data_IF_935792901578
#
_entry.id   IF_935792901578
#
_cell.length_a   1.000
_cell.length_b   1.000
_cell.length_c   1.000
_cell.angle_alpha   90.00
_cell.angle_beta   90.00
_cell.angle_gamma   90.00
#
_symmetry.space_group_name_H-M   'P 1'
#
loop_
_entity.id
_entity.type
_entity.pdbx_description
1 polymer ?
#
# COMPACT_ATOMS: atom_id res chain seq x y z
N UNK A 1 -9.94 -28.88 12.08
CA UNK A 1 -8.47 -29.39 12.70
C UNK A 1 -7.56 -30.56 12.15
N UNK A 2 -8.56 -32.11 11.11
CA UNK A 2 -8.06 -33.01 10.55
C UNK A 2 -8.09 -32.28 9.13
N UNK A 3 -8.37 -31.98 8.84
CA UNK A 3 -8.23 -31.49 7.65
C UNK A 3 -7.03 -30.40 7.42
N UNK A 4 -6.98 -30.08 8.37
CA UNK A 4 -5.62 -28.48 8.37
C UNK A 4 -4.25 -29.53 8.71
N UNK A 5 -4.51 -30.09 9.24
CA UNK A 5 -3.39 -31.35 9.70
C UNK A 5 -2.79 -32.35 7.92
N UNK A 6 -3.56 -32.64 7.82
CA UNK A 6 -3.30 -33.27 6.60
C UNK A 6 -2.92 -32.25 5.28
N UNK A 7 -3.52 -31.17 5.17
CA UNK A 7 -2.88 -30.13 4.45
C UNK A 7 -1.66 -29.38 4.46
N UNK A 8 -1.13 -29.53 6.01
CA UNK A 8 0.32 -29.48 6.60
C UNK A 8 0.74 -30.24 6.04
N UNK A 9 0.57 -31.66 6.26
CA UNK A 9 1.44 -32.95 6.13
C UNK A 9 1.86 -32.44 4.75
N UNK A 10 1.19 -32.67 3.82
CA UNK A 10 0.75 -32.56 2.65
C UNK A 10 1.87 -31.09 1.81
N UNK A 11 1.72 -30.38 2.25
CA UNK A 11 2.75 -29.07 1.87
C UNK A 11 4.30 -29.33 2.22
N UNK A 12 4.44 -30.39 3.39
CA UNK A 12 5.85 -30.83 3.65
C UNK A 12 6.32 -31.83 2.88
N UNK A 13 5.64 -32.68 2.08
CA UNK A 13 6.22 -33.61 1.06
C UNK A 13 7.25 -32.97 -0.18
N UNK A 14 8.51 -33.05 -0.03
CA UNK A 14 9.61 -32.45 -0.68
C UNK A 14 9.75 -33.23 -1.88
N UNK A 15 9.24 -34.72 -1.92
CA UNK A 15 9.53 -36.19 -2.45
C UNK A 15 9.16 -35.82 -3.57
N UNK A 16 8.36 -35.03 -3.95
CA UNK A 16 7.99 -34.86 -5.68
C UNK A 16 6.97 -36.31 -5.99
N UNK A 17 7.24 -37.04 -5.18
CA UNK A 17 6.75 -38.24 -5.78
C UNK A 17 4.94 -38.48 -5.79
N UNK A 18 4.56 -37.20 -5.31
CA UNK A 18 2.92 -37.55 -4.78
C UNK A 18 2.80 -35.47 -4.95
N UNK A 19 1.30 -35.47 -5.69
CA UNK A 19 0.55 -34.42 -6.15
C UNK A 19 -0.52 -34.21 -5.40
N UNK A 20 -1.04 -33.79 -5.01
CA UNK A 20 -1.95 -33.09 -3.52
C UNK A 20 -3.22 -32.17 -4.05
N UNK A 21 -4.31 -32.31 -4.29
CA UNK A 21 -5.34 -32.08 -4.31
C UNK A 21 -6.48 -31.76 -3.17
N UNK A 22 -7.41 -30.73 -3.10
CA UNK A 22 -8.23 -30.39 -2.18
C UNK A 22 -9.77 -30.89 -3.18
N UNK A 23 -10.55 -31.90 -3.30
CA UNK A 23 -11.77 -31.71 -3.74
C UNK A 23 -12.77 -30.99 -3.19
N UNK A 24 -13.38 -29.77 -3.52
CA UNK A 24 -14.18 -28.77 -3.23
C UNK A 24 -15.34 -29.41 -3.14
N UNK A 25 -15.77 -30.80 -3.51
CA UNK A 25 -17.29 -31.24 -2.87
C UNK A 25 -17.08 -31.91 -1.63
N UNK A 26 -16.70 -32.61 -1.78
CA UNK A 26 -15.79 -33.66 -0.20
C UNK A 26 -15.55 -32.67 0.68
N UNK A 27 -14.30 -32.28 0.53
CA UNK A 27 -13.14 -31.17 1.34
C UNK A 27 -12.29 -32.07 1.72
N UNK A 28 -11.86 -32.97 0.79
CA UNK A 28 -11.09 -34.16 1.45
C UNK A 28 -9.68 -34.14 0.38
N UNK A 29 -8.90 -34.00 1.07
CA UNK A 29 -7.14 -33.95 0.15
C UNK A 29 -6.88 -35.35 -0.65
N UNK A 30 -6.82 -35.20 -1.85
CA UNK A 30 -6.47 -36.32 -2.85
C UNK A 30 -5.23 -36.18 -3.12
N UNK A 31 -4.61 -37.46 -2.61
CA UNK A 31 -3.17 -37.56 -2.86
C UNK A 31 -3.34 -38.30 -4.39
N UNK A 32 -2.22 -38.15 -4.91
CA UNK A 32 -2.06 -39.26 -6.46
C UNK A 32 -0.33 -38.99 -6.66
N UNK A 33 -0.24 -40.57 -6.64
CA UNK A 33 1.20 -40.72 -6.93
C UNK A 33 1.47 -40.42 -8.02
N UNK A 34 3.06 -40.07 -8.49
CA UNK A 34 3.46 -39.64 -9.98
C UNK A 34 3.08 -41.02 -10.65
N UNK A 35 3.34 -42.19 -10.42
CA UNK A 35 3.48 -43.30 -11.22
C UNK A 35 2.03 -43.54 -11.85
N UNK A 36 1.02 -42.40 -11.53
CA UNK A 36 -0.49 -42.30 -11.97
C UNK A 36 -0.28 -41.08 -13.16
N UNK A 37 0.70 -40.39 -13.74
CA UNK A 37 0.40 -39.05 -14.41
C UNK A 37 -0.89 -39.84 -15.62
N UNK A 38 -1.15 -40.36 -16.19
CA UNK A 38 -2.09 -40.43 -17.03
C UNK A 38 -3.64 -40.29 -16.21
N UNK A 39 -3.97 -40.31 -15.08
CA UNK A 39 -4.75 -40.46 -13.99
C UNK A 39 -4.85 -38.67 -14.05
N UNK A 40 -3.91 -37.87 -13.90
CA UNK A 40 -3.60 -36.84 -13.43
C UNK A 40 -4.07 -35.91 -14.39
N UNK A 41 -3.75 -36.30 -15.92
CA UNK A 41 -4.23 -35.85 -17.12
C UNK A 41 -5.87 -36.04 -17.65
N UNK A 42 -6.43 -36.95 -17.13
CA UNK A 42 -7.79 -37.00 -16.69
C UNK A 42 -8.27 -36.57 -16.28
N UNK A 43 -8.05 -35.98 -15.17
CA UNK A 43 -8.44 -35.57 -13.97
C UNK A 43 -8.57 -33.80 -14.33
N UNK A 44 -7.36 -33.13 -14.90
CA UNK A 44 -7.04 -32.18 -15.09
C UNK A 44 -8.14 -31.72 -16.47
N UNK A 45 -8.85 -33.31 -17.32
CA UNK A 45 -9.80 -33.03 -18.34
C UNK A 45 -10.75 -32.88 -18.24
N UNK A 46 -11.17 -33.36 -16.59
CA UNK A 46 -13.01 -33.35 -16.62
C UNK A 46 -13.16 -32.23 -15.21
N UNK A 47 -12.32 -31.86 -14.38
CA UNK A 47 -12.83 -31.16 -12.87
C UNK A 47 -12.59 -29.80 -12.94
N UNK A 48 -13.14 -29.21 -12.88
CA UNK A 48 -13.98 -27.67 -11.90
C UNK A 48 -13.69 -28.12 -10.20
N UNK A 49 -13.48 -28.90 -10.14
CA UNK A 49 -13.90 -29.96 -9.10
C UNK A 49 -12.40 -30.31 -7.94
N UNK A 50 -11.46 -29.95 -8.12
CA UNK A 50 -10.12 -30.16 -7.76
C UNK A 50 -9.45 -28.97 -8.12
N UNK A 51 -9.02 -28.33 -6.42
CA UNK A 51 -7.96 -27.13 -7.11
C UNK A 51 -6.97 -28.22 -6.33
N UNK A 52 -5.57 -27.88 -7.05
CA UNK A 52 -4.11 -28.21 -7.06
C UNK A 52 -3.77 -27.47 -5.46
N UNK A 53 -2.99 -28.02 -4.78
CA UNK A 53 -2.70 -27.65 -3.30
C UNK A 53 -1.20 -26.93 -3.71
N UNK A 54 -0.64 -25.34 -3.30
CA UNK A 54 0.84 -25.01 -3.40
C UNK A 54 1.71 -25.63 -3.23
N UNK A 55 3.26 -25.89 -3.52
CA UNK A 55 4.04 -26.36 -3.55
C UNK A 55 4.94 -25.40 -2.43
N UNK A 56 5.17 -25.96 -1.29
CA UNK A 56 6.17 -25.03 -0.72
C UNK A 56 7.40 -25.67 -0.55
N UNK A 57 8.69 -25.50 -0.89
CA UNK A 57 9.78 -26.24 -1.37
C UNK A 57 10.79 -25.83 -0.17
N UNK A 58 11.42 -26.96 -0.39
CA UNK A 58 12.81 -26.69 0.83
C UNK A 58 13.72 -25.49 1.26
N UNK A 59 13.55 -24.73 -0.06
CA UNK A 59 14.21 -23.03 0.52
C UNK A 59 13.48 -22.06 0.60
N UNK A 60 12.18 -22.59 0.65
CA UNK A 60 11.11 -21.55 1.34
C UNK A 60 11.13 -21.80 2.86
N UNK A 61 11.18 -23.21 3.33
CA UNK A 61 11.65 -23.31 5.18
C UNK A 61 13.01 -23.19 5.70
N UNK A 62 13.75 -22.84 4.42
CA UNK A 62 15.12 -23.04 5.04
C UNK A 62 15.08 -20.92 5.60
N UNK A 63 14.41 -20.50 4.50
CA UNK A 63 13.90 -19.03 5.09
C UNK A 63 13.47 -18.40 6.21
N UNK A 64 12.25 -19.23 6.55
CA UNK A 64 11.32 -19.09 7.32
C UNK A 64 12.12 -19.77 8.41
N UNK A 65 13.14 -21.05 8.83
CA UNK A 65 13.95 -21.57 10.03
C UNK A 65 14.58 -20.45 9.97
N UNK A 66 15.59 -19.44 9.01
CA UNK A 66 16.68 -18.55 9.40
C UNK A 66 16.00 -17.18 9.77
N UNK A 67 14.69 -17.20 9.68
CA UNK A 67 13.82 -16.03 10.47
C UNK A 67 13.40 -16.47 11.95
N UNK A 68 12.99 -17.76 12.58
CA UNK A 68 12.87 -18.41 13.51
C UNK A 68 14.05 -17.73 14.52
N UNK A 69 15.54 -18.40 13.79
CA UNK A 69 16.64 -18.51 14.60
C UNK A 69 16.76 -16.95 15.00
N UNK A 70 16.90 -15.72 14.38
CA UNK A 70 17.23 -14.64 14.56
C UNK A 70 16.13 -14.14 15.80
N UNK A 71 15.03 -14.65 15.36
CA UNK A 71 14.13 -13.84 16.45
C UNK A 71 13.64 -14.66 17.58
N UNK A 72 13.96 -15.64 17.64
CA UNK A 72 12.77 -16.51 18.45
C UNK A 72 13.98 -17.20 19.57
N UNK A 73 14.94 -17.69 18.56
CA UNK A 73 16.03 -18.55 19.41
C UNK A 73 16.82 -17.78 20.63
N UNK A 74 16.72 -17.39 21.78
CA UNK A 74 17.47 -16.66 22.49
C UNK A 74 18.50 -17.20 23.55
N UNK A 75 19.12 -18.48 22.70
CA UNK A 75 20.54 -19.30 23.36
C UNK A 75 21.26 -19.20 22.37
N UNK A 76 22.84 -18.20 22.40
CA UNK A 76 23.17 -17.63 22.51
C UNK A 76 24.14 -18.53 21.17
N UNK A 77 24.72 -19.56 22.19
CA UNK A 77 25.60 -20.55 21.30
C UNK A 77 24.80 -21.62 20.26
N UNK A 78 23.20 -22.02 20.59
CA UNK A 78 22.62 -22.28 19.68
C UNK A 78 22.31 -21.88 18.48
N UNK A 79 21.83 -21.03 18.41
CA UNK A 79 21.53 -19.20 17.22
C UNK A 79 22.78 -19.43 16.62
N UNK A 80 23.70 -19.29 17.32
CA UNK A 80 25.39 -19.19 16.30
C UNK A 80 25.71 -20.34 16.01
N UNK A 81 25.66 -21.37 16.53
CA UNK A 81 25.37 -23.06 15.69
C UNK A 81 24.58 -22.83 14.58
N UNK A 82 23.58 -23.11 14.45
CA UNK A 82 22.59 -22.82 13.62
C UNK A 82 22.55 -21.88 12.13
N UNK A 83 22.91 -20.90 12.60
CA UNK A 83 23.89 -19.70 12.04
C UNK A 83 24.85 -20.52 10.56
N UNK A 84 26.01 -20.84 11.49
CA UNK A 84 26.91 -21.42 10.81
C UNK A 84 26.81 -23.17 9.71
N UNK A 85 25.86 -23.56 10.43
CA UNK A 85 25.02 -24.74 9.54
C UNK A 85 24.42 -24.21 8.09
N UNK A 86 23.14 -23.61 8.53
CA UNK A 86 22.53 -22.68 7.53
C UNK A 86 23.62 -22.23 6.46
N UNK A 87 24.57 -21.60 7.12
CA UNK A 87 25.73 -21.30 5.72
C UNK A 87 26.35 -22.27 5.11
N UNK A 88 26.27 -23.23 5.39
CA UNK A 88 26.75 -24.43 5.00
C UNK A 88 25.63 -25.02 3.76
N UNK A 89 25.04 -24.54 3.65
CA UNK A 89 23.49 -25.14 2.92
C UNK A 89 23.06 -26.22 3.34
N UNK A 90 23.14 -26.48 4.30
CA UNK A 90 22.86 -27.88 5.82
C UNK A 90 20.99 -27.71 5.27
N UNK A 91 20.45 -29.01 4.85
CA UNK A 91 19.01 -29.52 4.83
C UNK A 91 17.87 -29.47 6.05
N UNK A 92 17.19 -29.17 5.77
CA UNK A 92 15.83 -28.99 6.79
C UNK A 92 16.23 -30.12 8.10
N UNK A 93 16.24 -31.25 7.58
CA UNK A 93 16.61 -32.38 8.46
C UNK A 93 18.32 -32.28 9.76
N UNK A 94 18.85 -32.17 8.91
CA UNK A 94 19.79 -31.80 10.23
C UNK A 94 19.74 -30.03 11.04
N UNK A 95 18.94 -28.97 10.57
CA UNK A 95 18.45 -28.03 11.43
C UNK A 95 17.76 -28.77 12.33
N UNK A 96 17.03 -29.25 11.92
CA UNK A 96 16.03 -29.92 12.94
C UNK A 96 16.12 -30.88 13.84
N UNK A 97 17.80 -31.52 13.53
CA UNK A 97 18.36 -32.83 14.20
C UNK A 97 19.04 -31.96 15.48
N UNK A 98 19.31 -30.65 15.09
CA UNK A 98 20.64 -29.69 15.85
C UNK A 98 19.62 -29.01 17.43
N UNK A 99 18.03 -28.89 17.04
CA UNK A 99 17.39 -28.34 17.94
C UNK A 99 16.82 -29.50 18.85
N UNK A 100 16.97 -30.56 18.02
CA UNK A 100 16.36 -31.99 18.95
C UNK A 100 17.09 -32.39 20.00
N UNK A 101 18.82 -31.78 19.73
CA UNK A 101 19.53 -32.77 20.80
C UNK A 101 19.87 -31.29 21.74
N UNK A 102 19.41 -30.17 21.50
CA UNK A 102 19.49 -29.12 22.36
C UNK A 102 18.41 -29.20 23.74
N UNK A 103 18.95 -29.56 24.74
CA UNK A 103 18.29 -29.24 26.27
C UNK A 103 17.62 -28.05 26.02
N UNK A 104 17.78 -26.89 25.44
CA UNK A 104 16.54 -25.92 25.78
C UNK A 104 15.10 -26.43 25.11
N UNK A 105 15.10 -27.19 24.38
CA UNK A 105 13.59 -27.53 24.02
C UNK A 105 13.01 -26.86 22.54
N UNK A 106 13.97 -25.92 22.12
CA UNK A 106 12.96 -25.05 21.01
C UNK A 106 12.87 -25.90 19.79
N UNK A 107 13.29 -26.83 19.57
CA UNK A 107 12.31 -28.26 18.80
C UNK A 107 11.16 -27.64 18.71
N UNK A 108 10.08 -27.36 19.82
CA UNK A 108 9.22 -27.07 20.39
C UNK A 108 8.26 -26.01 19.67
N UNK A 109 9.15 -25.29 19.73
CA UNK A 109 9.67 -23.43 19.06
C UNK A 109 9.15 -23.54 17.54
N UNK A 110 9.76 -24.34 16.99
CA UNK A 110 9.97 -24.53 15.81
C UNK A 110 8.60 -25.35 15.19
N UNK A 111 8.55 -26.56 15.54
CA UNK A 111 7.33 -26.98 15.37
C UNK A 111 6.17 -26.62 14.89
N UNK A 112 5.89 -25.85 16.09
CA UNK A 112 5.15 -24.49 16.19
C UNK A 112 4.80 -23.49 15.01
N UNK A 113 6.25 -22.45 14.60
CA UNK A 113 6.52 -21.44 13.78
C UNK A 113 5.79 -22.29 12.50
N UNK A 114 6.70 -23.73 12.29
CA UNK A 114 6.42 -24.00 10.40
C UNK A 114 5.00 -24.73 10.73
N UNK A 115 4.34 -25.06 11.87
CA UNK A 115 2.72 -25.23 11.62
C UNK A 115 1.85 -23.78 11.15
N UNK A 116 2.48 -22.59 11.80
CA UNK A 116 1.59 -21.16 11.61
C UNK A 116 2.15 -20.83 10.39
N UNK A 117 3.86 -20.88 9.65
CA UNK A 117 3.99 -21.28 8.63
C UNK A 117 3.24 -21.37 7.55
N UNK A 118 2.69 -22.54 7.76
CA UNK A 118 2.41 -23.67 6.89
C UNK A 118 0.78 -23.36 6.82
N UNK A 119 0.42 -23.02 7.86
CA UNK A 119 -1.32 -22.88 7.78
C UNK A 119 -1.49 -21.40 6.94
N UNK A 120 -0.36 -20.20 6.86
CA UNK A 120 -0.65 -19.03 6.44
C UNK A 120 -0.66 -19.66 5.05
N UNK A 121 0.87 -20.32 4.49
CA UNK A 121 0.57 -20.77 2.94
C UNK A 121 -0.92 -21.19 2.42
N UNK A 122 -1.63 -22.11 3.27
CA UNK A 122 -2.97 -22.50 2.61
C UNK A 122 -4.06 -21.39 2.63
N UNK A 123 -3.96 -20.70 3.45
CA UNK A 123 -4.56 -18.99 4.06
C UNK A 123 -4.64 -18.59 2.53
N UNK A 124 -3.17 -18.16 2.06
CA UNK A 124 -2.97 -17.59 1.19
C UNK A 124 -3.60 -17.77 -0.09
N UNK A 125 -3.38 -19.30 0.03
CA UNK A 125 -3.89 -20.35 -1.30
C UNK A 125 -5.69 -20.45 -1.43
N UNK A 126 -6.55 -20.23 -0.29
CA UNK A 126 -7.52 -20.56 -0.44
C UNK A 126 -8.33 -19.22 -0.36
N UNK A 127 -7.49 -17.98 -0.62
CA UNK A 127 -8.25 -16.81 -0.27
C UNK A 127 -8.16 -16.00 -1.88
N UNK A 128 -7.27 -16.89 -2.42
CA UNK A 128 -6.99 -16.00 -4.07
C UNK A 128 -8.11 -16.98 -5.01
N UNK A 129 -8.75 -16.45 -5.65
CA UNK A 129 -9.84 -16.90 -6.59
C UNK A 129 -9.30 -17.50 -8.21
N UNK A 130 -9.87 -18.70 -8.01
CA UNK A 130 -9.28 -19.95 -9.08
C UNK A 130 -9.88 -19.62 -10.87
N UNK A 131 -10.05 -18.40 -11.33
CA UNK A 131 -10.97 -18.14 -12.54
C UNK A 131 -10.26 -17.13 -13.41
N UNK A 132 -9.50 -17.45 -14.87
CA UNK A 132 -9.25 -16.43 -15.22
C UNK A 132 -10.50 -15.93 -16.10
N UNK A 133 -10.02 -14.41 -16.80
CA UNK A 133 -10.93 -13.83 -17.74
C UNK A 133 -11.12 -14.37 -19.28
N UNK A 134 -9.85 -14.92 -19.39
CA UNK A 134 -9.73 -15.72 -20.88
C UNK A 134 -10.82 -16.83 -20.77
N UNK A 135 -11.27 -17.58 -19.79
CA UNK A 135 -12.19 -19.01 -19.86
C UNK A 135 -13.92 -18.82 -20.31
N UNK A 136 -13.83 -17.47 -20.78
CA UNK A 136 -15.32 -17.18 -20.99
C UNK A 136 -15.67 -15.26 -20.93
N UNK A 137 -15.38 -15.22 -22.22
CA UNK A 137 -16.02 -13.96 -22.89
C UNK A 137 -17.13 -13.39 -22.55
N UNK A 138 -17.91 -13.56 -22.83
CA UNK A 138 -19.73 -13.46 -22.83
C UNK A 138 -19.85 -13.66 -21.47
N UNK A 139 -19.35 -13.74 -20.37
CA UNK A 139 -19.61 -13.32 -19.05
C UNK A 139 -18.91 -12.10 -18.86
N UNK A 140 -17.97 -11.72 -18.92
CA UNK A 140 -16.76 -10.44 -18.93
C UNK A 140 -17.36 -8.82 -19.62
N UNK A 141 -17.76 -9.50 -20.85
CA UNK A 141 -18.35 -8.36 -22.16
C UNK A 141 -20.21 -8.34 -21.86
N UNK A 142 -20.17 -6.97 -21.34
CA UNK A 142 -21.77 -6.83 -21.75
C UNK A 142 -21.88 -6.69 -23.31
N UNK A 143 -22.84 -7.55 -23.99
CA UNK A 143 -23.01 -7.30 -25.73
C UNK A 143 -23.85 -5.72 -26.35
N UNK A 144 -24.46 -5.17 -24.84
CA UNK A 144 -25.37 -3.94 -24.92
C UNK A 144 -24.59 -2.90 -24.76
N UNK A 145 -23.53 -3.00 -24.27
CA UNK A 145 -22.78 -1.53 -24.11
C UNK A 145 -21.61 -1.86 -25.31
N UNK A 146 -21.70 -0.57 -26.17
CA UNK A 146 -20.41 -0.29 -27.17
C UNK A 146 -19.54 -0.16 -26.76
N UNK A 147 -18.86 0.02 -25.68
CA UNK A 147 -17.66 0.01 -25.29
C UNK A 147 -16.99 -1.81 -25.16
N UNK A 148 -18.07 -2.23 -24.53
CA UNK A 148 -17.52 -3.62 -24.24
C UNK A 148 -17.51 -4.55 -25.69
N UNK A 149 -18.66 -4.01 -26.47
CA UNK A 149 -18.45 -4.57 -28.00
C UNK A 149 -17.17 -4.74 -28.42
N UNK A 150 -16.86 -2.98 -28.20
CA UNK A 150 -15.43 -2.38 -28.88
C UNK A 150 -14.36 -3.71 -28.07
N UNK A 151 -14.42 -3.53 -26.86
CA UNK A 151 -12.97 -4.00 -26.30
C UNK A 151 -13.13 -5.94 -26.34
N UNK A 152 -14.28 -6.49 -26.39
CA UNK A 152 -14.62 -8.00 -27.29
C UNK A 152 -13.69 -8.27 -29.00
N UNK A 153 -13.86 -7.01 -29.60
CA UNK A 153 -14.09 -7.07 -30.75
C UNK A 153 -12.16 -7.35 -31.31
N UNK A 154 -11.93 -6.46 -29.68
CA UNK A 154 -10.06 -6.03 -29.74
C UNK A 154 -9.03 -7.09 -29.30
N UNK A 155 -9.98 -7.54 -28.37
CA UNK A 155 -9.43 -9.38 -27.79
C UNK A 155 -9.62 -10.02 -29.33
N UNK A 156 -10.59 -10.36 -29.86
CA UNK A 156 -10.83 -11.43 -31.10
C UNK A 156 -9.97 -11.33 -31.69
N UNK A 157 -9.61 -9.63 -32.26
CA UNK A 157 -8.91 -9.35 -33.16
C UNK A 157 -7.70 -9.19 -32.84
N UNK A 158 -7.05 -9.80 -31.85
CA UNK A 158 -5.35 -9.56 -30.79
C UNK A 158 -4.96 -8.49 -31.23
N UNK A 159 -5.39 -7.19 -31.13
CA UNK A 159 -4.80 -5.77 -31.23
C UNK A 159 -5.82 -5.13 -29.85
N UNK A 160 -5.29 -4.16 -29.78
CA UNK A 160 -5.43 -2.17 -29.08
C UNK A 160 -6.30 -1.72 -30.35
N UNK A 161 -7.13 -0.76 -29.42
CA UNK A 161 -8.21 -0.20 -30.13
C UNK A 161 -7.56 1.29 -30.04
N UNK A 162 -7.60 1.51 -31.78
CA UNK A 162 -7.13 2.90 -31.77
C UNK A 162 -8.11 4.28 -30.96
N UNK A 163 -6.95 5.22 -30.43
CA UNK A 163 -8.26 6.30 -30.21
C UNK A 163 -9.29 6.98 -30.95
N UNK A 164 -9.32 6.96 -32.07
CA UNK A 164 -10.71 7.22 -32.76
C UNK A 164 -11.57 6.23 -32.96
N UNK A 165 -11.64 4.87 -32.65
CA UNK A 165 -12.43 3.68 -32.53
C UNK A 165 -12.74 3.84 -31.48
N UNK A 166 -12.33 4.17 -30.00
CA UNK A 166 -12.62 4.54 -28.42
C UNK A 166 -13.74 5.62 -28.40
N UNK A 167 -12.84 6.68 -29.27
CA UNK A 167 -13.67 8.57 -28.84
C UNK A 167 -15.48 7.75 -29.76
N UNK A 168 -15.05 6.97 -30.76
CA UNK A 168 -16.50 6.27 -31.61
C UNK A 168 -17.45 5.62 -30.15
N UNK A 169 -17.12 4.75 -29.91
CA UNK A 169 -17.36 3.57 -29.05
C UNK A 169 -17.88 4.80 -27.88
N UNK A 170 -17.36 5.30 -26.69
CA UNK A 170 -17.71 6.01 -26.18
C UNK A 170 -18.96 7.25 -26.36
N UNK A 171 -18.45 7.84 -27.68
CA UNK A 171 -19.89 8.39 -28.29
C UNK A 171 -21.32 7.67 -28.58
N UNK A 172 -21.27 6.43 -28.78
CA UNK A 172 -21.90 5.74 -29.31
C UNK A 172 -22.75 5.04 -27.83
N UNK A 173 -21.98 4.82 -26.81
CA UNK A 173 -21.97 4.69 -25.47
C UNK A 173 -22.85 5.98 -24.55
N UNK A 174 -22.47 6.67 -24.62
CA UNK A 174 -23.10 8.29 -24.38
C UNK A 174 -24.69 8.21 -25.16
N UNK A 175 -24.39 8.26 -25.97
CA UNK A 175 -26.15 8.41 -27.05
C UNK A 175 -27.00 7.51 -26.70
N UNK A 176 -26.30 6.27 -26.16
CA UNK A 176 -27.50 5.06 -25.38
C UNK A 176 -27.83 5.54 -24.23
N UNK A 177 -27.56 6.40 -23.39
CA UNK A 177 -27.39 6.66 -22.06
C UNK A 177 -26.79 6.04 -21.35
N UNK A 178 -25.32 5.54 -21.75
CA UNK A 178 -24.40 5.33 -20.91
C UNK A 178 -23.49 5.74 -20.50
N UNK A 179 -22.75 6.31 -19.01
CA UNK A 179 -22.36 6.86 -18.50
C UNK A 179 -20.79 6.69 -18.65
N UNK A 180 -20.59 7.91 -19.86
CA UNK A 180 -19.36 7.57 -20.20
C UNK A 180 -18.55 8.87 -20.57
N UNK A 181 -17.47 9.10 -20.01
CA UNK A 181 -16.07 10.47 -20.73
C UNK A 181 -16.24 11.37 -19.68
N UNK A 182 -15.15 11.53 -19.23
CA UNK A 182 -14.98 13.24 -18.29
C UNK A 182 -14.42 14.58 -18.67
N UNK A 183 -14.19 15.46 -18.46
CA UNK A 183 -14.11 16.60 -19.17
C UNK A 183 -12.50 16.74 -19.66
N UNK A 184 -11.41 15.71 -19.73
CA UNK A 184 -10.29 15.75 -19.77
C UNK A 184 -10.10 15.38 -21.48
N UNK A 185 -11.31 14.99 -21.91
CA UNK A 185 -11.78 14.78 -23.30
C UNK A 185 -11.90 15.81 -24.17
N UNK A 186 -12.79 16.93 -23.65
CA UNK A 186 -13.55 17.51 -23.95
C UNK A 186 -13.07 19.31 -24.02
N UNK A 187 -11.56 19.77 -23.40
CA UNK A 187 -11.24 20.99 -23.22
C UNK A 187 -9.42 20.85 -23.23
N UNK A 188 -9.30 21.48 -24.54
CA UNK A 188 -7.98 21.91 -24.72
C UNK A 188 -8.06 23.21 -24.28
N UNK A 189 -7.37 22.98 -22.98
CA UNK A 189 -7.24 24.59 -22.53
C UNK A 189 -5.98 24.71 -21.21
N UNK A 190 -4.68 24.21 -21.49
CA UNK A 190 -3.45 24.71 -20.87
C UNK A 190 -3.82 26.23 -21.03
N UNK A 191 -4.39 27.27 -20.19
CA UNK A 191 -4.24 27.67 -19.94
C UNK A 191 -3.67 28.56 -19.12
N UNK A 192 -2.55 28.90 -18.37
CA UNK A 192 -2.02 29.24 -17.56
C UNK A 192 -2.24 30.62 -17.96
N UNK A 193 -3.02 31.63 -17.37
CA UNK A 193 -3.13 33.36 -17.16
C UNK A 193 -3.78 33.55 -15.59
N UNK A 194 -2.63 34.30 -15.10
CA UNK A 194 -3.03 34.90 -13.83
C UNK A 194 -4.43 35.57 -13.73
N UNK A 195 -4.67 35.63 -12.85
CA UNK A 195 -5.69 36.73 -11.89
C UNK A 195 -6.11 35.64 -10.94
N UNK A 196 -5.88 36.51 -9.37
CA UNK A 196 -6.16 36.31 -7.93
C UNK A 196 -7.37 36.34 -7.96
N UNK A 197 -8.61 36.07 -8.47
CA UNK A 197 -10.15 35.89 -8.33
C UNK A 197 -10.78 35.07 -8.29
N UNK A 198 -11.20 34.18 -7.80
CA UNK A 198 -11.92 32.83 -7.70
C UNK A 198 -10.97 31.46 -7.99
N UNK A 199 -9.78 31.44 -6.74
CA UNK A 199 -9.38 30.39 -6.25
C UNK A 199 -10.61 28.87 -5.97
N UNK A 200 -10.73 28.15 -7.05
CA UNK A 200 -11.35 27.10 -6.73
C UNK A 200 -10.20 25.62 -7.02
N UNK A 201 -10.50 25.12 -5.92
CA UNK A 201 -9.36 24.20 -5.90
C UNK A 201 -10.20 22.92 -6.03
N UNK A 202 -9.57 21.88 -7.26
CA UNK A 202 -10.18 21.25 -7.90
C UNK A 202 -10.23 19.84 -6.93
N UNK A 203 -11.50 19.26 -6.42
CA UNK A 203 -12.09 18.58 -5.44
C UNK A 203 -11.74 17.11 -4.92
N UNK A 204 -10.80 17.08 -6.10
CA UNK A 204 -10.48 15.54 -6.07
C UNK A 204 -8.63 15.76 -5.33
N UNK A 205 -8.32 16.97 -5.70
CA UNK A 205 -6.81 16.94 -4.79
C UNK A 205 -7.55 16.72 -3.49
N UNK A 206 -8.25 17.19 -2.47
CA UNK A 206 -8.48 16.84 -1.60
C UNK A 206 -8.79 14.98 -0.67
N UNK A 207 -8.55 13.92 -2.06
CA UNK A 207 -8.28 12.65 -1.77
C UNK A 207 -7.19 12.47 -1.92
N UNK A 208 -5.98 13.51 -1.60
CA UNK A 208 -4.51 12.91 -1.78
C UNK A 208 -4.06 13.18 0.44
N UNK A 209 -4.89 14.00 0.75
CA UNK A 209 -4.51 13.69 2.09
C UNK A 209 -5.80 13.52 3.05
N UNK A 210 -7.41 12.79 2.86
CA UNK A 210 -8.40 12.56 3.75
C UNK A 210 -7.95 11.52 4.06
N UNK A 211 -8.56 10.96 5.56
CA UNK A 211 -8.45 10.02 5.79
C UNK A 211 -9.37 9.24 4.75
N UNK A 212 -10.70 9.61 4.72
CA UNK A 212 -12.04 9.54 4.08
C UNK A 212 -11.91 9.96 2.83
N UNK A 213 -11.29 9.06 1.77
CA UNK A 213 -11.05 9.86 0.08
C UNK A 213 -12.76 9.96 -0.16
N UNK A 214 -12.86 10.63 -1.51
CA UNK A 214 -14.26 10.68 -2.38
C UNK A 214 -14.90 9.51 -3.26
N UNK A 215 -14.12 8.16 -2.94
CA UNK A 215 -14.29 6.98 -3.54
C UNK A 215 -14.81 7.00 -4.52
N UNK A 216 -14.99 8.16 -5.51
CA UNK A 216 -15.65 8.39 -6.66
C UNK A 216 -14.23 7.29 -7.98
N UNK A 217 -14.79 6.94 -8.83
CA UNK A 217 -14.26 6.11 -10.06
C UNK A 217 -13.79 7.14 -11.47
N UNK A 218 -14.37 8.49 -11.06
CA UNK A 218 -13.91 9.57 -12.31
C UNK A 218 -12.86 10.35 -11.45
N UNK A 219 -12.35 10.18 -10.29
CA UNK A 219 -11.54 10.84 -9.25
C UNK A 219 -10.22 10.46 -9.60
N UNK A 220 -9.21 10.86 -10.32
CA UNK A 220 -7.67 10.87 -10.31
C UNK A 220 -7.09 10.01 -9.51
N UNK A 221 -7.18 10.10 -7.81
CA UNK A 221 -6.65 9.42 -6.85
C UNK A 221 -7.50 8.26 -6.47
N UNK A 222 -8.78 8.35 -6.13
CA UNK A 222 -9.71 7.05 -5.77
C UNK A 222 -9.82 5.99 -7.08
N UNK A 223 -10.53 6.51 -8.13
CA UNK A 223 -10.39 5.88 -9.40
C UNK A 223 -8.81 5.29 -9.63
N UNK A 224 -7.77 5.61 -9.62
CA UNK A 224 -6.15 5.27 -9.73
C UNK A 224 -6.32 4.08 -8.50
N UNK A 225 -6.23 4.38 -7.85
CA UNK A 225 -6.15 3.49 -6.19
C UNK A 225 -7.22 2.29 -6.94
N UNK A 226 -8.35 2.39 -6.93
CA UNK A 226 -9.26 1.04 -7.49
C UNK A 226 -8.82 -0.09 -8.74
N UNK A 227 -8.32 1.44 -9.80
CA UNK A 227 -7.99 0.41 -10.27
C UNK A 227 -6.79 -0.41 -10.49
N UNK A 228 -5.66 0.33 -9.43
CA UNK A 228 -4.33 -0.38 -9.13
C UNK A 228 -4.61 -1.92 -8.13
N UNK A 229 -5.79 -1.46 -7.16
CA UNK A 229 -5.91 -2.74 -6.68
C UNK A 229 -6.64 -3.54 -7.28
N UNK A 230 -7.80 -3.62 -8.16
CA UNK A 230 -8.32 -4.32 -9.39
C UNK A 230 -7.16 -4.96 -10.17
N UNK A 231 -6.07 -4.42 -10.47
CA UNK A 231 -4.69 -4.73 -11.22
C UNK A 231 -3.86 -5.84 -10.71
N UNK A 232 -4.01 -5.90 -9.22
CA UNK A 232 -3.41 -6.51 -8.28
C UNK A 232 -4.51 -7.76 -8.05
N UNK A 233 -5.22 -7.70 -7.88
CA UNK A 233 -6.83 -8.31 -8.12
C UNK A 233 -6.24 -9.52 -8.67
N UNK A 234 -6.51 -8.94 -10.07
CA UNK A 234 -6.74 -9.80 -11.86
C UNK A 234 -5.27 -10.74 -11.77
N UNK A 235 -3.95 -10.19 -10.44
CA UNK A 235 -2.71 -10.83 -10.67
C UNK A 235 -2.44 -11.94 -9.93
N UNK A 236 -3.63 -11.73 -8.53
CA UNK A 236 -3.50 -12.29 -7.62
C UNK A 236 -2.05 -12.06 -6.78
N UNK A 237 -2.24 -11.02 -7.07
CA UNK A 237 -0.80 -10.20 -6.13
C UNK A 237 -1.83 -9.42 -4.80
N UNK A 238 -1.64 -9.98 -3.32
CA UNK A 238 -1.91 -8.86 -2.45
C UNK A 238 -1.48 -7.47 -2.60
N UNK A 239 -2.36 -6.54 -2.85
CA UNK A 239 -2.25 -5.11 -2.95
C UNK A 239 -1.73 -4.22 -1.65
N UNK A 240 -2.34 -5.34 -0.46
CA UNK A 240 -1.48 -4.98 1.15
C UNK A 240 -0.35 -5.20 1.09
N UNK A 241 0.36 -6.00 0.14
CA UNK A 241 1.62 -6.54 0.02
C UNK A 241 2.37 -5.73 0.22
N UNK A 242 3.76 -5.42 1.06
CA UNK A 242 4.95 -4.24 0.93
C UNK A 242 5.49 -4.28 -0.36
N UNK A 243 6.12 -5.31 -0.79
CA UNK A 243 6.42 -5.28 -2.32
C UNK A 243 6.13 -4.86 -3.58
N UNK A 244 4.50 -5.41 -3.48
CA UNK A 244 3.31 -4.49 -4.34
C UNK A 244 4.04 -3.07 -4.34
N UNK A 245 3.16 -2.68 -3.36
CA UNK A 245 2.95 -1.11 -3.10
C UNK A 245 4.49 -0.68 -3.62
N UNK A 246 5.33 -1.04 -3.11
CA UNK A 246 6.72 -0.55 -3.95
C UNK A 246 7.06 -0.21 -5.31
N UNK A 247 6.90 -1.63 -6.10
CA UNK A 247 6.48 -1.80 -7.15
C UNK A 247 5.24 -0.52 -8.22
N UNK A 248 4.68 -0.53 -7.49
CA UNK A 248 3.03 0.50 -7.34
C UNK A 248 4.07 1.97 -7.67
N UNK A 249 4.35 2.38 -6.81
CA UNK A 249 5.23 3.58 -6.27
C UNK A 249 6.28 3.51 -7.83
N UNK A 250 7.01 2.84 -7.53
CA UNK A 250 8.24 3.25 -9.03
C UNK A 250 7.40 3.16 -9.93
N UNK A 251 6.26 2.67 -10.54
CA UNK A 251 5.64 2.84 -11.89
C UNK A 251 5.21 4.19 -12.37
N UNK A 252 4.40 4.33 -10.75
CA UNK A 252 4.13 5.93 -10.54
C UNK A 252 5.32 7.08 -10.91
N UNK A 253 6.33 6.75 -9.76
CA UNK A 253 7.39 7.87 -10.15
C UNK A 253 7.75 7.76 -11.67
N UNK A 254 7.82 6.88 -12.46
CA UNK A 254 8.31 6.78 -13.98
C UNK A 254 7.30 6.93 -14.58
N UNK A 255 5.84 7.13 -14.59
CA UNK A 255 4.94 7.88 -15.23
C UNK A 255 5.30 9.17 -15.13
N UNK A 256 5.17 9.32 -13.61
CA UNK A 256 4.83 11.08 -13.56
C UNK A 256 6.57 11.93 -14.03
N UNK A 257 7.79 11.09 -14.30
CA UNK A 257 9.10 11.27 -14.56
C UNK A 257 8.55 11.36 -16.61
N UNK A 258 8.16 10.42 -17.03
CA UNK A 258 7.91 10.52 -18.53
C UNK A 258 6.91 11.54 -19.03
N UNK A 259 5.64 12.22 -17.91
CA UNK A 259 5.13 13.39 -18.29
C UNK A 259 6.03 15.07 -17.95
N UNK A 260 6.84 14.30 -17.30
CA UNK A 260 7.68 15.92 -16.59
C UNK A 260 8.41 16.45 -17.57
N UNK A 261 9.14 14.90 -17.99
CA UNK A 261 10.02 14.77 -19.76
C UNK A 261 8.98 15.40 -21.02
N UNK A 262 8.11 15.32 -21.06
CA UNK A 262 6.92 15.84 -22.08
C UNK A 262 7.10 17.04 -22.59
N UNK A 263 6.19 17.16 -21.00
CA UNK A 263 6.37 19.00 -21.00
C UNK A 263 7.93 19.73 -20.75
N UNK A 264 8.78 19.31 -20.38
CA UNK A 264 10.11 19.95 -20.82
C UNK A 264 10.29 20.15 -21.67
N UNK A 265 10.08 19.18 -23.06
CA UNK A 265 10.43 19.07 -23.70
C UNK A 265 9.33 20.37 -24.68
N UNK A 266 8.24 20.05 -24.72
CA UNK A 266 7.01 21.14 -25.15
C UNK A 266 7.50 22.42 -24.84
N UNK A 267 7.79 22.67 -23.74
CA UNK A 267 8.34 23.97 -23.52
C UNK A 267 9.88 24.87 -23.59
N UNK A 268 10.75 23.43 -23.95
CA UNK A 268 12.20 23.79 -24.19
C UNK A 268 13.13 23.42 -23.23
N UNK A 269 13.00 23.12 -22.38
CA UNK A 269 13.41 22.96 -20.79
C UNK A 269 14.35 21.97 -20.86
N UNK A 270 15.62 21.96 -20.80
CA UNK A 270 16.95 20.80 -20.17
C UNK A 270 16.41 20.23 -18.82
N UNK A 271 15.64 19.40 -18.77
CA UNK A 271 15.80 18.54 -17.59
C UNK A 271 16.91 17.93 -17.02
N UNK A 272 18.06 17.85 -18.18
CA UNK A 272 19.19 17.27 -17.29
C UNK A 272 20.42 18.04 -16.61
N UNK A 273 19.71 19.31 -16.53
CA UNK A 273 20.97 20.45 -15.95
C UNK A 273 20.03 20.68 -14.75
N UNK A 274 19.76 19.60 -14.01
CA UNK A 274 19.16 20.38 -12.60
C UNK A 274 20.30 20.90 -11.25
N UNK A 275 21.19 20.69 -11.71
CA UNK A 275 22.65 20.51 -10.93
C UNK A 275 22.70 22.18 -10.41
N UNK A 276 21.74 23.20 -10.46
CA UNK A 276 21.64 24.56 -10.59
C UNK A 276 20.46 25.24 -9.64
N UNK A 277 19.72 23.85 -9.02
CA UNK A 277 18.50 24.09 -8.00
C UNK A 277 18.81 24.36 -6.68
N UNK A 278 18.47 25.50 -6.25
CA UNK A 278 18.73 25.36 -4.52
C UNK A 278 17.73 25.25 -4.31
N UNK A 279 17.79 24.11 -3.37
CA UNK A 279 17.28 22.98 -2.72
C UNK A 279 16.79 23.95 -1.01
N UNK A 280 15.59 23.69 -0.86
CA UNK A 280 15.41 23.71 0.10
C UNK A 280 15.81 23.70 1.68
N UNK A 281 16.07 24.03 2.70
CA UNK A 281 16.87 23.06 3.54
C UNK A 281 15.87 21.77 4.54
N UNK A 282 17.06 20.76 4.89
CA UNK A 282 16.04 19.78 5.67
C UNK A 282 15.45 20.07 6.89
N UNK A 283 14.40 18.79 6.82
CA UNK A 283 13.00 19.12 7.57
C UNK A 283 13.88 19.81 9.40
N UNK A 284 14.78 19.18 9.49
CA UNK A 284 15.57 19.40 10.68
C UNK A 284 16.31 20.48 10.81
N UNK A 285 16.44 21.27 9.80
CA UNK A 285 16.97 22.67 10.05
C UNK A 285 15.31 23.67 10.23
N UNK A 286 14.45 23.15 10.15
CA UNK A 286 13.01 24.30 10.34
C UNK A 286 12.85 23.82 12.06
N UNK A 287 13.04 24.76 12.90
CA UNK A 287 12.52 24.58 14.81
C UNK A 287 10.50 24.37 14.61
N UNK A 288 10.13 25.06 13.87
CA UNK A 288 9.13 24.28 13.50
C UNK A 288 8.46 22.83 13.12
N UNK A 289 9.05 22.81 12.47
CA UNK A 289 9.20 21.59 11.99
C UNK A 289 9.56 20.29 12.97
N UNK A 290 10.79 20.69 13.88
CA UNK A 290 11.23 20.05 14.86
C UNK A 290 9.84 19.67 16.07
N UNK A 291 9.11 20.81 16.75
CA UNK A 291 8.64 21.17 17.21
C UNK A 291 7.46 19.80 17.63
N UNK A 292 7.17 20.21 15.90
CA UNK A 292 5.94 19.57 15.49
C UNK A 292 6.12 17.85 15.07
N UNK A 293 7.33 17.55 15.22
CA UNK A 293 7.62 16.13 15.13
C UNK A 293 7.69 15.56 16.53
N UNK A 294 8.49 16.57 17.53
CA UNK A 294 8.30 16.37 18.68
C UNK A 294 6.68 16.02 19.53
N UNK A 295 5.89 16.75 18.74
CA UNK A 295 4.34 16.62 18.94
C UNK A 295 3.88 15.38 18.61
N UNK A 296 3.87 14.79 17.41
CA UNK A 296 3.92 13.78 16.33
C UNK A 296 4.22 12.67 17.63
N UNK A 297 5.83 12.34 18.20
CA UNK A 297 6.00 11.79 18.63
C UNK A 297 5.34 10.82 19.98
N UNK A 298 4.80 11.93 20.06
CA UNK A 298 3.81 11.99 21.63
C UNK A 298 2.24 10.74 21.35
N UNK A 299 2.07 11.32 19.89
CA UNK A 299 0.69 10.34 20.12
C UNK A 299 1.40 8.94 18.69
N UNK A 300 2.47 8.53 18.17
CA UNK A 300 2.70 7.55 17.91
C UNK A 300 3.35 6.68 19.24
N UNK A 301 3.97 7.79 20.24
CA UNK A 301 3.89 6.45 21.65
C UNK A 301 3.24 6.19 22.43
N UNK A 302 1.74 7.12 22.35
CA UNK A 302 0.51 6.81 22.55
C UNK A 302 -0.11 5.37 21.87
N UNK A 303 0.15 5.63 20.81
CA UNK A 303 -0.37 5.09 19.94
C UNK A 303 0.16 3.34 20.17
N UNK A 304 1.68 3.20 19.87
CA UNK A 304 2.03 1.77 20.59
C UNK A 304 1.51 0.95 21.89
N UNK A 305 1.61 2.44 22.67
CA UNK A 305 1.16 1.63 24.28
C UNK A 305 -0.42 1.03 24.46
N UNK A 306 -0.93 1.68 23.74
CA UNK A 306 -2.26 1.57 23.35
C UNK A 306 -2.72 0.22 22.48
N UNK A 307 -1.95 0.01 20.99
CA UNK A 307 -2.07 -1.28 20.98
C UNK A 307 -1.16 -2.47 21.87
N UNK A 308 -0.53 -2.34 22.64
CA UNK A 308 0.49 -3.52 23.73
C UNK A 308 -0.65 -3.48 24.53
N UNK A 309 -1.26 -2.69 24.94
CA UNK A 309 -2.61 -2.71 26.24
C UNK A 309 -3.61 -3.39 25.52
N UNK A 310 -4.08 -3.13 24.60
CA UNK A 310 -5.47 -3.50 23.49
C UNK A 310 -6.36 -2.69 23.65
N UNK A 311 -6.24 -1.53 24.28
CA UNK A 311 -7.69 -0.74 24.72
C UNK A 311 -8.51 0.32 23.46
N UNK A 312 -9.49 -0.54 23.73
CA UNK A 312 -10.69 -0.12 23.01
C UNK A 312 -10.65 0.90 22.09
N UNK A 313 -10.58 1.76 22.55
CA UNK A 313 -10.23 3.71 22.13
C UNK A 313 -9.71 3.64 21.07
N UNK A 314 -8.38 2.53 20.78
CA UNK A 314 -7.98 2.92 19.30
C UNK A 314 -8.64 2.45 18.12
N UNK A 315 -9.92 1.91 18.14
CA UNK A 315 -10.63 1.62 17.60
C UNK A 315 -11.49 2.33 16.85
N UNK A 316 -11.43 3.78 17.73
CA UNK A 316 -12.40 4.78 17.48
C UNK A 316 -11.81 5.64 16.29
N UNK A 317 -13.24 5.99 15.68
CA UNK A 317 -13.09 6.94 14.33
C UNK A 317 -12.16 8.45 14.75
N UNK A 318 -12.32 8.67 16.06
CA UNK A 318 -11.54 9.79 16.54
C UNK A 318 -9.76 9.09 16.51
N UNK A 319 -9.56 8.17 17.13
CA UNK A 319 -8.36 7.33 16.90
C UNK A 319 -7.79 7.50 15.54
N UNK A 320 -8.65 6.82 15.26
CA UNK A 320 -8.61 6.91 13.19
C UNK A 320 -7.81 7.97 12.68
N UNK A 321 -8.74 9.16 12.99
CA UNK A 321 -8.41 10.67 12.83
C UNK A 321 -7.19 11.09 13.11
N UNK A 322 -7.16 10.99 13.99
CA UNK A 322 -5.93 11.39 15.54
C UNK A 322 -4.24 11.12 14.38
N UNK A 323 -4.66 9.67 14.71
CA UNK A 323 -3.40 9.14 13.54
C UNK A 323 -2.79 9.95 12.00
N UNK A 324 -3.74 9.34 11.60
CA UNK A 324 -4.06 10.20 10.24
C UNK A 324 -3.51 11.72 9.93
N UNK A 325 -4.38 12.43 10.71
CA UNK A 325 -4.34 13.78 10.60
C UNK A 325 -2.98 14.60 11.75
N UNK A 326 -2.32 13.86 12.60
CA UNK A 326 -1.05 14.10 13.02
C UNK A 326 0.21 13.85 12.23
N UNK A 327 0.45 12.42 11.45
CA UNK A 327 1.25 12.27 10.35
C UNK A 327 0.75 13.25 8.92
N UNK A 328 -0.02 13.48 8.76
CA UNK A 328 -0.91 14.75 7.57
C UNK A 328 -0.24 15.71 8.21
N UNK A 329 -0.44 16.00 9.54
CA UNK A 329 0.31 17.66 9.59
C UNK A 329 1.71 17.96 9.78
N UNK A 330 2.39 16.75 10.15
CA UNK A 330 3.70 16.68 9.63
C UNK A 330 4.25 16.61 8.28
N UNK A 331 3.91 16.31 7.27
CA UNK A 331 4.31 15.93 6.02
C UNK A 331 3.98 17.53 5.46
N UNK A 332 2.56 18.00 5.87
CA UNK A 332 2.37 19.19 5.32
C UNK A 332 2.92 20.15 5.94
N UNK A 333 3.44 20.38 7.24
CA UNK A 333 4.16 21.28 7.69
C UNK A 333 5.56 21.74 6.92
N UNK A 334 6.08 21.13 6.87
CA UNK A 334 7.39 20.58 6.19
C UNK A 334 7.28 21.48 4.86
N UNK A 335 6.39 20.74 4.24
CA UNK A 335 5.86 21.36 2.87
C UNK A 335 5.59 22.63 2.96
N UNK A 336 4.78 23.37 3.49
CA UNK A 336 4.36 24.71 4.04
C UNK A 336 5.90 25.42 4.07
N UNK A 337 6.68 25.13 4.78
CA UNK A 337 8.14 25.93 4.82
C UNK A 337 8.99 25.63 4.10
N UNK A 338 9.13 24.65 3.20
CA UNK A 338 9.57 24.46 1.81
C UNK A 338 9.00 25.75 0.76
N UNK A 339 7.71 25.62 0.56
CA UNK A 339 7.06 26.68 0.06
C UNK A 339 7.26 27.80 0.15
N UNK A 340 7.14 28.27 1.46
CA UNK A 340 7.84 29.54 1.67
C UNK A 340 9.23 29.64 1.71
N UNK A 341 9.86 29.16 1.95
CA UNK A 341 10.98 29.35 1.49
C UNK A 341 11.79 29.49 0.36
N UNK A 342 10.88 28.55 -1.16
CA UNK A 342 10.99 29.02 -2.26
C UNK A 342 10.74 30.41 -3.01
N UNK A 343 9.30 30.96 -1.94
CA UNK A 343 8.51 32.79 -2.20
C UNK A 343 9.81 33.43 -1.57
N UNK A 344 10.23 33.20 -0.48
CA UNK A 344 11.44 33.75 -0.17
C UNK A 344 12.54 33.94 -0.71
N UNK A 345 13.02 33.14 -1.86
CA UNK A 345 14.12 32.65 -2.36
C UNK A 345 14.47 33.53 -3.52
N UNK A 346 12.77 34.23 -4.19
CA UNK A 346 12.21 34.51 -5.49
C UNK A 346 11.88 33.41 -6.37
N UNK A 347 11.37 32.29 -5.40
CA UNK A 347 10.52 31.26 -6.76
C UNK A 347 9.13 31.12 -6.83
N UNK A 348 9.11 31.72 -8.74
CA UNK A 348 8.01 31.70 -9.26
C UNK A 348 6.55 30.35 -8.89
N UNK A 349 6.88 29.67 -8.56
CA UNK A 349 5.91 28.31 -8.13
C UNK A 349 5.75 28.12 -7.21
N UNK A 350 5.31 29.30 -5.82
CA UNK A 350 5.08 28.98 -4.75
C UNK A 350 3.16 28.83 -4.22
N UNK A 351 2.83 30.42 -4.81
CA UNK A 351 1.91 30.86 -3.95
C UNK A 351 0.48 29.69 -4.30
N UNK A 352 -0.13 29.35 -5.18
CA UNK A 352 -0.90 28.15 -5.34
C UNK A 352 -0.72 26.79 -4.29
N UNK A 353 0.62 26.39 -4.39
CA UNK A 353 0.84 25.46 -3.10
C UNK A 353 0.95 25.73 -2.04
N UNK A 354 1.17 26.59 -1.80
CA UNK A 354 1.23 27.75 -0.35
C UNK A 354 -0.27 27.64 0.27
N UNK A 355 -0.94 28.75 -0.36
CA UNK A 355 -2.51 28.54 -0.15
C UNK A 355 -3.11 27.03 -0.05
N UNK A 356 -3.27 26.26 -0.73
CA UNK A 356 -3.44 24.73 -0.97
C UNK A 356 -3.11 23.99 0.21
N UNK A 357 -1.85 24.30 0.46
CA UNK A 357 -0.91 23.51 2.14
C UNK A 357 -1.91 24.37 3.21
N UNK A 358 -1.55 25.67 3.09
CA UNK A 358 -1.89 26.42 4.72
C UNK A 358 -3.52 25.93 4.55
N UNK A 359 -4.86 25.96 3.20
CA UNK A 359 -5.84 24.92 3.50
C UNK A 359 -5.84 23.71 4.11
N UNK A 360 -5.25 23.31 4.00
CA UNK A 360 -5.02 21.40 4.55
C UNK A 360 -4.07 21.57 5.68
N UNK A 361 -3.44 22.47 6.11
CA UNK A 361 -3.07 22.57 7.50
C UNK A 361 -4.14 22.84 8.41
N UNK A 362 -5.01 23.93 7.90
CA UNK A 362 -6.51 24.75 8.93
C UNK A 362 -7.22 22.93 9.13
N UNK A 363 -7.66 22.75 8.11
CA UNK A 363 -8.48 21.27 8.22
C UNK A 363 -8.16 20.28 9.43
N UNK A 364 -6.56 20.06 9.11
CA UNK A 364 -6.26 19.23 9.85
C UNK A 364 -6.20 19.48 11.23
N UNK A 365 -5.76 20.79 11.82
CA UNK A 365 -6.25 21.36 12.76
C UNK A 365 -7.29 20.97 13.41
N UNK A 366 -8.62 21.70 12.79
CA UNK A 366 -9.66 21.31 13.09
C UNK A 366 -10.27 20.21 13.62
N UNK A 367 -9.90 19.15 12.91
CA UNK A 367 -10.26 17.39 13.03
C UNK A 367 -9.52 17.16 14.15
N UNK A 368 -7.72 17.29 13.81
CA UNK A 368 -7.09 17.14 14.87
C UNK A 368 -7.35 17.47 16.74
N UNK A 369 -7.94 18.60 17.00
CA UNK A 369 -8.71 19.58 18.13
C UNK A 369 -9.99 18.65 18.53
N UNK A 370 -10.97 18.37 17.26
CA UNK A 370 -12.07 17.43 17.44
C UNK A 370 -12.00 16.26 18.22
N UNK A 371 -10.68 15.29 17.32
CA UNK A 371 -10.67 13.93 17.77
C UNK A 371 -9.85 13.84 19.12
N UNK A 372 -9.12 14.60 19.56
CA UNK A 372 -8.81 15.25 20.63
C UNK A 372 -9.58 15.30 21.81
N UNK A 373 -10.13 16.31 21.74
CA UNK A 373 -11.62 16.35 22.45
C UNK A 373 -12.51 15.09 22.80
N UNK A 374 -12.77 14.50 21.49
CA UNK A 374 -13.82 13.35 21.47
C UNK A 374 -12.78 12.39 22.87
N UNK A 375 -11.11 12.35 22.39
CA UNK A 375 -10.70 11.12 23.21
C UNK A 375 -10.63 11.68 24.73
N UNK A 376 -10.62 13.00 24.96
CA UNK A 376 -10.55 13.21 26.45
C UNK A 376 -12.09 13.45 26.80
N UNK A 377 -13.09 13.28 26.35
CA UNK A 377 -14.37 13.05 26.91
C UNK A 377 -14.66 11.18 27.41
N UNK A 378 -14.46 10.60 26.65
CA UNK A 378 -13.80 9.29 26.64
C UNK A 378 -13.17 8.86 28.48
N UNK A 379 -13.90 7.84 28.83
CA UNK A 379 -13.93 7.37 30.31
C UNK A 379 -12.26 6.37 30.17
N UNK A 380 -11.14 6.94 29.59
CA UNK A 380 -10.15 6.08 29.36
C UNK A 380 -9.29 6.73 30.23
N UNK A 381 -8.40 5.64 30.18
CA UNK A 381 -7.06 5.96 31.04
C UNK A 381 -5.99 6.74 31.26
N UNK A 382 -5.77 6.72 29.67
CA UNK A 382 -4.87 8.13 28.65
C UNK A 382 -5.23 9.57 28.72
N UNK A 383 -6.51 9.94 29.54
CA UNK A 383 -7.18 11.32 29.38
C UNK A 383 -6.02 12.32 29.28
N UNK A 384 -5.50 12.31 30.77
CA UNK A 384 -4.24 13.33 30.77
C UNK A 384 -3.09 13.46 29.69
N UNK A 385 -2.65 12.36 29.08
CA UNK A 385 -1.87 12.18 28.00
C UNK A 385 -2.81 13.09 26.83
N UNK A 386 -3.82 12.55 26.59
CA UNK A 386 -4.59 13.47 25.31
C UNK A 386 -4.86 15.00 25.52
N UNK A 387 -4.85 15.20 27.12
CA UNK A 387 -5.06 16.77 27.66
C UNK A 387 -4.02 17.54 27.28
N UNK A 388 -2.93 17.07 27.53
CA UNK A 388 -1.54 17.54 27.36
C UNK A 388 -0.77 17.71 25.58
N UNK A 389 -1.16 16.37 24.77
CA UNK A 389 -1.12 16.45 23.52
C UNK A 389 -1.76 17.68 22.89
N UNK A 390 -3.13 17.81 23.06
CA UNK A 390 -4.43 19.17 23.23
C UNK A 390 -3.35 20.40 23.20
N UNK A 391 -3.15 20.24 24.54
CA UNK A 391 -2.48 21.41 25.08
C UNK A 391 -1.53 22.30 24.13
N UNK A 392 -0.55 21.45 23.87
CA UNK A 392 0.58 21.23 23.28
C UNK A 392 0.41 21.47 21.72
N UNK A 393 -0.29 21.29 20.69
CA UNK A 393 -1.14 21.45 19.87
C UNK A 393 -1.71 22.68 19.59
N UNK A 394 -2.49 23.56 20.31
CA UNK A 394 -2.90 24.85 20.82
C UNK A 394 -2.02 26.08 20.75
N UNK A 395 -0.96 25.34 21.40
CA UNK A 395 0.25 26.64 21.91
C UNK A 395 1.08 26.66 20.35
N UNK A 396 0.77 25.56 19.76
CA UNK A 396 1.69 24.95 18.05
C UNK A 396 0.62 25.92 16.69
N UNK A 397 -0.74 26.35 17.23
CA UNK A 397 -1.16 26.37 16.58
C UNK A 397 -1.50 27.63 15.31
N UNK A 398 -0.92 28.59 16.51
CA UNK A 398 -0.50 29.98 15.42
C UNK A 398 0.91 30.61 14.88
N UNK A 399 1.95 29.13 15.24
CA UNK A 399 3.15 28.95 14.25
C UNK A 399 2.75 28.44 13.19
N UNK A 400 1.86 27.20 13.13
CA UNK A 400 1.61 26.54 12.01
C UNK A 400 0.44 27.07 10.89
N UNK A 401 -0.70 28.17 11.56
CA UNK A 401 -1.26 29.04 10.36
C UNK A 401 -0.37 29.89 9.49
N UNK A 402 0.32 30.68 10.54
CA UNK A 402 1.50 31.65 10.31
C UNK A 402 2.84 31.08 10.21
N UNK A 403 3.82 30.52 9.69
CA UNK A 403 4.74 29.95 10.14
C UNK A 403 5.81 31.43 10.27
N UNK A 404 6.23 31.90 11.10
CA UNK A 404 7.06 33.79 11.24
C UNK A 404 8.63 33.27 10.28
N UNK A 405 8.71 34.58 9.68
CA UNK A 405 9.95 34.68 8.64
C UNK A 405 11.52 34.25 10.00
N UNK A 406 11.09 35.06 11.14
CA UNK A 406 12.43 34.77 11.88
C UNK A 406 13.11 33.73 11.91
N UNK A 407 12.64 32.83 11.39
CA UNK A 407 13.68 31.28 11.46
C UNK A 407 14.55 31.07 10.28
N UNK A 408 14.93 32.14 9.54
CA UNK A 408 15.60 32.06 7.87
C UNK A 408 16.63 32.83 8.44
N UNK A 409 16.95 33.61 9.00
CA UNK A 409 17.83 34.91 9.01
C UNK A 409 19.47 34.29 9.20
N UNK A 410 18.99 33.18 10.94
CA UNK A 410 20.46 32.79 10.87
C UNK A 410 20.89 31.44 10.02
N UNK A 411 20.54 31.45 8.76
CA UNK A 411 20.88 30.29 7.83
C UNK A 411 21.66 31.24 6.87
N UNK A 412 21.09 32.85 6.99
CA UNK A 412 22.07 33.33 5.95
C UNK A 412 23.77 34.08 6.24
N UNK A 413 24.43 33.05 7.05
CA UNK A 413 25.36 33.47 8.01
C UNK A 413 25.79 32.45 8.04
N UNK A 414 26.76 31.70 7.32
CA UNK A 414 28.14 30.79 7.23
C UNK A 414 28.35 30.61 5.97
#
# INVERSE_FOLDING_TARGET
>A
EKLHQDLCEALKDFSGERAYFLDINSGKLVCISDIHQHKLKMLQKKSQKLIPLPSVNEKELLERFAAFNEEMINVPQLRTRLRKEMKKKTSMDKLKRILEKDSSGWIHGWVQDEQFFLAERIEEWITEPPLNAKDDLDYWFDDDCPVCQLMKKMEQERRQPKTSELKKAFKKAKKAGGIVGGEIMEKNSLGYIGNTQDFKMPKWMECTWRRVPCGKDDCPICGRIKKDRQRHIEKGEDFDDFENAIKDVDQNFKEALEIINKDAESKGFNIANIENIKEPPEPKKFPLYIKINQWNKKIMALEDMARLSEVFWIYTEAAADLFWYANTLMAKIYRQLCNRWHIENGGEYGDFDYQYTGRVLEECLKILKKSLRELIKGNISQKREFDLILSQLLKLEKEIINPSSRTFSSLRGK
#
